data_IF_033067896706
#
_entry.id   IF_033067896706
#
_cell.length_a   1.000
_cell.length_b   1.000
_cell.length_c   1.000
_cell.angle_alpha   90.00
_cell.angle_beta   90.00
_cell.angle_gamma   90.00
#
_symmetry.space_group_name_H-M   'P 1'
#
loop_
_entity.id
_entity.type
_entity.pdbx_description
1 polymer ?
#
# COMPACT_ATOMS: atom_id res chain seq x y z
N UNK A 1 12.50 4.18 3.03
CA UNK A 1 13.18 3.05 3.08
C UNK A 1 12.07 1.99 3.37
N UNK A 2 12.42 0.69 1.75
CA UNK A 2 11.50 -0.18 1.87
C UNK A 2 11.80 -1.66 2.25
N UNK A 3 12.79 -1.69 2.31
CA UNK A 3 13.81 -3.03 2.51
C UNK A 3 14.84 -2.93 2.34
N UNK A 4 15.69 -3.96 3.03
CA UNK A 4 17.23 -4.16 2.64
C UNK A 4 17.21 -5.60 2.86
N UNK A 5 18.25 -5.81 2.39
CA UNK A 5 19.33 -7.78 1.82
C UNK A 5 20.52 -7.28 2.30
N UNK A 6 21.01 -8.22 3.15
CA UNK A 6 22.64 -8.03 3.79
C UNK A 6 23.17 -9.05 2.67
N UNK A 7 24.24 -8.11 1.83
CA UNK A 7 25.14 -9.13 0.96
C UNK A 7 26.76 -8.90 1.17
N UNK A 8 26.93 -10.40 1.51
CA UNK A 8 28.81 -11.00 2.03
C UNK A 8 28.56 -10.31 3.45
N UNK A 9 29.48 -10.40 3.66
CA UNK A 9 29.78 -9.75 5.69
C UNK A 9 29.33 -8.61 5.72
N UNK A 10 29.37 -7.60 4.88
CA UNK A 10 29.56 -6.07 5.21
C UNK A 10 28.27 -5.17 4.37
N UNK A 11 27.92 -5.72 3.62
CA UNK A 11 27.24 -4.39 2.74
C UNK A 11 25.51 -5.06 2.94
N UNK A 12 25.11 -4.07 2.21
CA UNK A 12 23.66 -4.70 1.91
C UNK A 12 23.23 -3.66 0.61
N UNK A 13 22.29 -4.58 0.05
CA UNK A 13 21.07 -3.96 -1.05
C UNK A 13 19.80 -3.87 -0.76
N UNK A 14 19.68 -2.20 -0.37
CA UNK A 14 18.89 -1.46 -0.28
C UNK A 14 17.55 -1.24 -1.32
N UNK A 15 16.24 -1.43 -1.33
CA UNK A 15 15.59 -0.94 -1.74
C UNK A 15 14.58 0.29 -0.99
N UNK A 16 14.21 1.36 -1.70
CA UNK A 16 13.90 2.94 -1.05
C UNK A 16 13.26 3.32 -2.42
N UNK A 17 12.45 4.08 -1.67
CA UNK A 17 11.32 5.08 -2.98
C UNK A 17 11.51 6.86 -2.78
N UNK A 18 11.63 6.80 -4.17
CA UNK A 18 12.32 8.75 -3.78
C UNK A 18 10.92 9.33 -4.48
N UNK A 19 11.09 10.48 -4.35
CA UNK A 19 9.60 11.34 -5.13
C UNK A 19 9.98 11.74 -6.54
N UNK A 20 11.68 11.67 -6.80
CA UNK A 20 11.55 12.15 -8.00
C UNK A 20 11.79 10.82 -9.09
N UNK A 21 12.21 9.82 -8.15
CA UNK A 21 12.74 8.91 -9.84
C UNK A 21 11.79 7.54 -9.03
N UNK A 22 11.08 7.48 -8.25
CA UNK A 22 9.94 6.59 -7.71
C UNK A 22 11.00 5.85 -7.29
N UNK A 23 11.13 3.71 -7.54
CA UNK A 23 11.04 2.60 -6.77
C UNK A 23 12.68 2.74 -6.77
N UNK A 24 13.83 2.55 -6.36
CA UNK A 24 15.47 2.45 -6.86
C UNK A 24 15.91 1.28 -5.82
N UNK A 25 16.99 0.52 -6.38
CA UNK A 25 17.54 -0.14 -6.07
C UNK A 25 19.31 0.10 -5.27
N UNK A 26 19.73 0.34 -4.12
CA UNK A 26 20.88 0.83 -3.95
C UNK A 26 22.16 0.12 -3.37
N UNK A 27 23.16 0.25 -3.27
CA UNK A 27 24.54 -0.85 -2.88
C UNK A 27 25.00 -0.10 -1.71
N UNK A 28 24.50 -0.32 -0.77
CA UNK A 28 25.20 0.30 0.92
C UNK A 28 26.56 -0.38 1.02
N UNK A 29 28.27 0.27 0.41
CA UNK A 29 29.16 -0.96 1.01
C UNK A 29 29.83 -0.64 2.56
N UNK A 30 29.65 -2.13 3.01
CA UNK A 30 30.35 -1.59 3.92
C UNK A 30 29.25 -1.18 5.41
N UNK A 31 27.91 -1.13 5.00
CA UNK A 31 26.28 -0.39 5.61
C UNK A 31 26.32 -1.45 7.49
N UNK A 32 26.99 -2.73 7.05
CA UNK A 32 26.25 -3.60 8.63
C UNK A 32 27.39 -2.51 9.67
N UNK A 33 28.91 -2.75 9.56
CA UNK A 33 29.73 -2.11 9.95
C UNK A 33 29.72 -0.54 10.37
N UNK A 34 29.34 -0.14 9.57
CA UNK A 34 28.99 1.91 9.60
C UNK A 34 28.50 2.48 10.06
N UNK A 35 28.48 2.79 11.61
CA UNK A 35 27.23 3.80 12.12
C UNK A 35 27.19 5.11 11.83
N UNK A 36 28.52 5.38 11.08
CA UNK A 36 28.40 7.05 10.58
C UNK A 36 27.51 6.88 9.69
N UNK A 37 27.88 6.47 8.37
CA UNK A 37 27.54 6.23 7.23
C UNK A 37 25.97 6.50 7.05
N UNK A 38 25.32 5.43 8.02
CA UNK A 38 24.10 4.67 7.86
C UNK A 38 23.36 4.37 9.06
N UNK A 39 24.04 3.98 10.11
CA UNK A 39 23.15 3.72 11.60
C UNK A 39 22.08 2.61 11.15
N UNK A 40 21.07 3.35 11.56
CA UNK A 40 19.71 2.87 11.72
C UNK A 40 18.74 3.47 10.68
N UNK A 41 19.47 4.64 9.86
CA UNK A 41 19.00 4.95 8.52
C UNK A 41 18.70 4.00 7.40
N UNK A 42 19.09 2.74 6.79
CA UNK A 42 19.00 1.74 6.56
C UNK A 42 17.78 0.26 6.58
N UNK A 43 17.39 1.09 8.52
CA UNK A 43 16.07 -0.19 8.54
C UNK A 43 14.72 0.07 7.79
N UNK A 44 13.97 -0.53 7.89
CA UNK A 44 12.58 -0.76 7.18
C UNK A 44 11.91 0.32 7.74
N UNK A 45 11.24 1.07 6.56
CA UNK A 45 10.20 1.94 6.83
C UNK A 45 10.71 3.50 7.66
N UNK A 46 12.02 3.00 7.62
CA UNK A 46 12.75 4.41 7.76
C UNK A 46 12.42 5.71 6.76
N UNK A 47 12.16 7.08 7.15
CA UNK A 47 12.77 7.98 6.54
C UNK A 47 13.86 8.45 6.58
N UNK A 48 14.25 8.67 5.30
CA UNK A 48 15.76 9.45 5.04
C UNK A 48 15.90 10.26 4.45
N UNK A 49 17.04 11.24 4.55
CA UNK A 49 17.72 11.52 3.16
C UNK A 49 19.10 10.98 2.97
N UNK A 50 19.17 10.90 1.51
CA UNK A 50 19.99 9.73 1.24
C UNK A 50 21.03 10.40 -0.01
N UNK A 51 22.20 10.20 -0.03
CA UNK A 51 23.12 10.66 -0.60
C UNK A 51 24.12 9.40 -1.69
N UNK A 52 23.51 9.60 -2.72
CA UNK A 52 23.87 8.53 -3.75
C UNK A 52 24.34 8.52 -5.06
N UNK A 53 24.82 8.10 -5.50
CA UNK A 53 25.82 8.23 -7.14
C UNK A 53 24.91 6.99 -8.19
N UNK A 54 24.51 7.37 -9.05
CA UNK A 54 24.23 6.40 -10.65
C UNK A 54 25.20 5.77 -10.71
N UNK A 55 25.30 4.54 -10.84
CA UNK A 55 26.32 3.34 -11.09
C UNK A 55 26.14 2.79 -12.37
N UNK A 56 27.07 2.52 -13.11
CA UNK A 56 26.92 2.35 -14.50
C UNK A 56 26.60 0.56 -14.59
N UNK A 57 26.53 -0.22 -13.23
CA UNK A 57 25.98 -1.25 -13.29
C UNK A 57 24.24 -1.45 -12.81
N UNK A 58 23.75 -0.22 -12.66
CA UNK A 58 22.23 -0.89 -13.03
C UNK A 58 21.64 -0.58 -11.00
N UNK A 59 22.39 -0.33 -9.39
CA UNK A 59 22.51 -0.07 -9.10
C UNK A 59 22.71 1.15 -8.34
N UNK A 60 22.25 1.70 -7.80
CA UNK A 60 22.76 3.15 -6.88
C UNK A 60 23.90 2.94 -6.51
N UNK A 61 24.91 3.21 -6.37
CA UNK A 61 25.69 3.59 -5.00
C UNK A 61 25.49 4.65 -3.76
N UNK A 62 25.29 3.70 -2.96
CA UNK A 62 24.72 4.80 -1.53
C UNK A 62 26.40 5.02 -0.88
N UNK A 63 26.77 6.55 -0.66
CA UNK A 63 27.49 7.30 0.06
C UNK A 63 27.24 7.49 1.39
N UNK A 64 26.13 7.74 1.71
CA UNK A 64 25.44 8.19 3.04
C UNK A 64 23.97 8.26 3.29
N UNK A 65 23.46 8.07 4.44
CA UNK A 65 22.18 8.52 4.61
C UNK A 65 21.95 8.84 6.15
N UNK A 66 21.11 9.94 5.78
CA UNK A 66 21.01 10.78 7.44
C UNK A 66 19.37 10.13 7.79
N UNK A 67 19.57 9.93 9.05
CA UNK A 67 18.22 9.40 9.41
C UNK A 67 16.89 10.82 9.85
N UNK A 68 16.08 11.14 9.20
CA UNK A 68 14.80 11.64 9.69
C UNK A 68 14.08 11.25 10.50
N UNK A 69 13.32 9.91 10.32
CA UNK A 69 12.80 9.26 10.90
C UNK A 69 12.53 7.97 10.92
N UNK A 70 12.33 7.44 11.94
CA UNK A 70 12.70 5.98 12.52
C UNK A 70 10.87 5.13 12.27
N UNK A 71 10.14 6.33 12.49
CA UNK A 71 8.64 5.25 13.12
C UNK A 71 8.83 4.32 13.99
N UNK A 72 9.37 4.69 14.75
CA UNK A 72 9.45 3.73 15.78
C UNK A 72 8.46 2.92 16.91
N UNK A 73 7.63 4.23 16.70
CA UNK A 73 5.69 3.39 17.32
C UNK A 73 5.42 1.88 16.23
N UNK A 74 5.71 1.82 14.94
CA UNK A 74 5.62 0.67 14.27
C UNK A 74 5.82 -0.40 14.96
N UNK A 75 7.18 -0.04 15.84
CA UNK A 75 7.75 -2.08 16.31
C UNK A 75 6.96 -2.15 17.97
N UNK A 76 6.54 -1.32 17.92
CA UNK A 76 5.26 -1.25 19.48
C UNK A 76 3.80 -1.70 19.19
N UNK A 77 3.26 -1.78 17.89
CA UNK A 77 1.98 -2.99 17.07
C UNK A 77 2.35 -3.53 16.27
N UNK A 78 2.51 -4.80 16.47
CA UNK A 78 2.40 -5.91 15.39
C UNK A 78 1.76 -5.96 13.77
N UNK A 79 0.37 -5.07 14.25
CA UNK A 79 -0.66 -5.03 13.42
C UNK A 79 -0.17 -3.64 12.48
N UNK A 80 0.44 -2.66 13.08
CA UNK A 80 0.89 -1.22 12.14
C UNK A 80 2.46 -1.88 11.37
N UNK A 81 2.95 -2.42 12.22
CA UNK A 81 4.35 -3.83 11.53
C UNK A 81 3.84 -4.62 10.48
N UNK A 82 3.12 -5.31 10.45
CA UNK A 82 2.32 -5.59 9.22
C UNK A 82 1.61 -5.03 7.81
N UNK A 83 1.36 -3.77 8.73
CA UNK A 83 0.38 -3.02 7.53
C UNK A 83 1.41 -2.75 6.87
N UNK A 84 2.39 -1.80 7.68
CA UNK A 84 3.40 -1.02 6.93
C UNK A 84 4.33 -2.14 6.24
N UNK A 85 4.77 -3.31 6.25
CA UNK A 85 5.37 -4.06 4.89
C UNK A 85 4.17 -4.24 3.91
N UNK A 86 2.90 -4.30 4.41
CA UNK A 86 2.11 -4.77 3.17
C UNK A 86 1.84 -3.30 2.11
N UNK A 87 1.60 -1.96 2.82
CA UNK A 87 2.06 -0.83 2.06
C UNK A 87 3.05 -0.42 1.11
N UNK A 88 4.17 -0.76 1.92
CA UNK A 88 5.44 -0.93 1.32
C UNK A 88 5.22 -2.19 -0.41
N UNK A 89 4.70 -3.22 0.00
CA UNK A 89 4.53 -3.90 -1.25
C UNK A 89 3.96 -3.69 -1.94
N UNK A 90 2.98 -2.71 -1.84
CA UNK A 90 2.00 -2.26 -2.90
C UNK A 90 2.49 -1.56 -3.21
N UNK A 91 2.77 -0.40 -3.17
CA UNK A 91 3.42 0.69 -3.53
C UNK A 91 4.73 0.19 -4.71
N UNK A 92 5.74 -1.04 -3.85
CA UNK A 92 6.54 -1.77 -4.82
C UNK A 92 5.67 -2.11 -6.28
N UNK A 93 4.87 -2.61 -6.06
CA UNK A 93 4.03 -3.44 -7.25
C UNK A 93 3.17 -2.48 -7.59
N UNK A 94 2.36 -1.68 -7.27
CA UNK A 94 1.72 -0.78 -8.81
C UNK A 94 2.20 0.75 -8.92
N UNK A 95 3.52 0.84 -8.41
CA UNK A 95 4.16 2.33 -8.79
C UNK A 95 5.28 2.29 -9.47
N UNK A 96 5.95 0.89 -9.67
CA UNK A 96 6.63 0.48 -11.32
C UNK A 96 8.80 1.50 -10.49
N UNK A 97 9.07 0.72 -11.51
CA UNK A 97 10.63 1.02 -11.16
C UNK A 97 10.99 2.46 -12.59
N UNK A 98 11.55 3.25 -11.94
CA UNK A 98 12.45 4.36 -12.76
C UNK A 98 10.76 5.24 -13.15
N UNK A 99 9.75 5.88 -12.45
CA UNK A 99 8.76 6.51 -12.09
C UNK A 99 8.69 7.36 -11.29
N UNK A 100 9.18 9.03 -11.51
CA UNK A 100 9.05 9.42 -10.21
C UNK A 100 7.64 9.83 -9.54
N UNK A 101 6.87 9.17 -9.08
CA UNK A 101 5.26 9.76 -8.41
C UNK A 101 5.62 10.13 -7.31
N UNK A 102 5.80 11.30 -6.83
CA UNK A 102 5.92 12.24 -5.86
C UNK A 102 4.41 12.15 -4.99
N UNK A 103 3.05 11.42 -5.56
CA UNK A 103 2.22 11.40 -4.74
C UNK A 103 2.08 10.14 -4.55
N UNK A 104 2.94 8.88 -5.13
CA UNK A 104 2.81 7.35 -4.18
C UNK A 104 4.24 7.35 -2.91
N UNK A 105 4.78 8.77 -3.23
CA UNK A 105 5.67 8.80 -2.07
C UNK A 105 4.98 9.38 -0.95
N UNK A 106 4.60 10.77 -1.49
CA UNK A 106 3.42 11.08 -0.14
C UNK A 106 2.57 10.38 0.14
N UNK A 107 1.78 9.53 -0.07
CA UNK A 107 1.04 8.55 -0.01
C UNK A 107 1.93 7.42 0.73
N UNK A 108 2.68 6.86 0.91
CA UNK A 108 3.38 5.96 1.63
C UNK A 108 3.98 6.58 2.90
N UNK A 109 4.48 8.15 2.40
CA UNK A 109 5.01 8.79 4.19
C UNK A 109 3.36 9.01 4.53
N UNK A 110 2.83 9.48 4.47
CA UNK A 110 1.73 9.64 5.01
C UNK A 110 0.90 8.31 5.98
N UNK A 111 0.69 7.09 4.95
CA UNK A 111 0.40 6.04 5.54
C UNK A 111 1.66 5.30 6.63
N UNK A 112 2.84 5.16 6.56
CA UNK A 112 3.29 5.03 7.65
C UNK A 112 3.62 5.78 9.20
N UNK A 113 3.26 7.01 8.34
CA UNK A 113 3.40 8.31 9.94
C UNK A 113 2.07 8.44 10.45
N UNK A 114 0.79 7.51 9.89
CA UNK A 114 -0.76 7.16 10.45
C UNK A 114 -0.20 6.17 11.42
N UNK A 115 0.22 5.11 10.77
CA UNK A 115 0.19 3.93 11.47
C UNK A 115 1.34 3.72 12.78
N UNK A 116 2.59 4.64 12.77
CA UNK A 116 3.18 4.99 13.64
C UNK A 116 2.56 5.92 14.90
N UNK A 117 1.36 7.01 14.61
CA UNK A 117 1.03 7.45 15.73
C UNK A 117 -0.19 6.74 16.11
N UNK A 118 -1.02 6.22 15.16
CA UNK A 118 -2.49 5.78 15.72
C UNK A 118 -2.43 4.28 15.84
N UNK A 119 -1.50 3.25 15.05
CA UNK A 119 -1.39 1.93 15.26
C UNK A 119 -2.13 1.69 13.99
N UNK A 120 -2.13 0.05 14.12
CA UNK A 120 -2.77 -0.57 12.51
C UNK A 120 -4.02 -0.96 13.15
N UNK A 121 -5.00 -0.84 11.64
CA UNK A 121 -6.20 -1.24 11.74
C UNK A 121 -6.63 -1.60 10.19
N UNK A 122 -8.51 -1.94 10.21
CA UNK A 122 -8.51 -2.67 9.24
C UNK A 122 -9.08 -1.47 8.05
N UNK A 123 -9.07 -0.31 9.03
CA UNK A 123 -9.38 0.95 8.05
C UNK A 123 -7.86 1.61 7.32
N UNK A 124 -7.08 1.28 7.95
CA UNK A 124 -5.79 1.62 7.62
C UNK A 124 -5.56 0.70 6.25
N UNK A 125 -5.71 -0.43 6.03
CA UNK A 125 -5.80 -1.59 5.30
C UNK A 125 -6.27 -0.71 4.19
N UNK A 126 -7.81 -0.89 4.30
CA UNK A 126 -8.87 -0.03 3.18
C UNK A 126 -8.35 1.01 2.87
N UNK A 127 -8.01 1.88 3.33
CA UNK A 127 -7.98 3.27 2.42
C UNK A 127 -6.25 3.28 1.57
N UNK A 128 -5.43 2.54 2.52
CA UNK A 128 -4.16 2.27 1.62
C UNK A 128 -4.23 1.93 0.35
N UNK A 129 -5.04 0.34 0.04
CA UNK A 129 -5.49 -0.38 -1.01
C UNK A 129 -6.27 0.26 -1.64
N UNK A 130 -7.32 0.78 -1.77
CA UNK A 130 -8.05 2.12 -2.58
C UNK A 130 -6.94 3.26 -3.14
N UNK A 131 -6.52 3.47 -2.21
CA UNK A 131 -5.58 4.38 -2.57
C UNK A 131 -4.40 4.47 -3.95
N UNK A 132 -3.68 3.16 -3.33
CA UNK A 132 -3.04 2.75 -4.26
C UNK A 132 -3.37 2.17 -5.60
N UNK A 133 -4.48 1.79 -6.01
CA UNK A 133 -5.94 1.51 -6.94
C UNK A 133 -6.06 2.75 -7.87
N UNK A 134 -6.40 3.86 -6.99
CA UNK A 134 -6.15 5.02 -7.48
C UNK A 134 -5.06 5.85 -7.82
N UNK A 135 -3.86 5.93 -8.03
CA UNK A 135 -2.48 6.55 -7.99
C UNK A 135 -2.53 5.59 -9.64
N UNK A 136 -3.17 4.22 -9.26
CA UNK A 136 -2.06 3.07 -10.39
C UNK A 136 -3.53 3.27 -12.01
N UNK A 137 -4.61 3.99 -11.79
CA UNK A 137 -5.49 4.19 -12.36
C UNK A 137 -6.46 3.24 -12.79
N UNK A 138 -6.28 2.50 -11.90
CA UNK A 138 -7.47 1.26 -11.59
C UNK A 138 -8.87 0.87 -10.62
N UNK A 139 -9.33 2.70 -10.59
CA UNK A 139 -10.60 2.45 -9.39
C UNK A 139 -11.67 1.65 -10.09
N UNK A 140 -12.38 1.02 -9.60
CA UNK A 140 -13.45 0.26 -10.19
C UNK A 140 -15.03 1.04 -10.18
N UNK A 141 -15.50 1.10 -10.69
CA UNK A 141 -16.88 2.13 -11.07
C UNK A 141 -17.87 1.19 -9.89
N UNK A 142 -17.71 2.05 -8.56
CA UNK A 142 -18.82 2.14 -7.87
C UNK A 142 -19.83 2.58 -7.12
N UNK A 143 -20.63 3.77 -8.40
CA UNK A 143 -22.00 4.58 -7.98
C UNK A 143 -22.80 4.13 -9.52
N UNK A 144 -21.92 3.62 -10.47
CA UNK A 144 -22.31 3.44 -11.51
C UNK A 144 -22.21 1.94 -12.17
N UNK A 145 -22.96 1.40 -12.72
CA UNK A 145 -23.01 0.60 -13.78
C UNK A 145 -21.74 0.20 -14.61
N UNK A 146 -20.60 -0.61 -14.41
CA UNK A 146 -19.78 -0.54 -15.49
C UNK A 146 -19.35 -0.90 -16.65
N UNK A 147 -21.19 -1.48 -16.84
CA UNK A 147 -21.05 -2.08 -18.23
C UNK A 147 -22.42 -0.65 -19.21
N UNK A 148 -23.13 -0.69 -18.38
CA UNK A 148 -24.16 0.50 -19.33
C UNK A 148 -24.23 1.45 -18.45
N UNK A 149 -23.47 2.29 -17.75
CA UNK A 149 -23.59 3.76 -17.19
C UNK A 149 -24.84 3.74 -16.11
N UNK A 150 -25.58 3.11 -15.98
CA UNK A 150 -27.12 3.26 -14.86
C UNK A 150 -26.43 4.00 -13.62
N UNK A 151 -26.95 4.36 -12.86
CA UNK A 151 -26.70 4.78 -11.71
C UNK A 151 -27.50 3.40 -11.24
N UNK A 152 -27.04 3.18 -9.75
CA UNK A 152 -27.24 2.19 -8.79
C UNK A 152 -28.17 2.73 -7.78
N UNK A 153 -28.89 2.23 -7.90
CA UNK A 153 -30.55 2.96 -7.26
C UNK A 153 -30.73 1.30 -6.10
N UNK A 154 -30.56 1.15 -5.12
CA UNK A 154 -31.53 0.94 -3.51
C UNK A 154 -30.93 -0.47 -3.63
N UNK A 155 -31.16 -1.15 -2.28
CA UNK A 155 -30.52 -1.99 -2.22
C UNK A 155 -28.68 -2.86 -2.42
N UNK A 156 -28.77 -3.74 -2.04
CA UNK A 156 -27.34 -4.65 -2.60
C UNK A 156 -27.29 -4.82 -3.73
N UNK A 157 -25.86 -4.35 -4.20
CA UNK A 157 -25.44 -4.17 -5.73
C UNK A 157 -24.41 -5.63 -5.95
N UNK A 158 -24.37 -6.18 -7.39
CA UNK A 158 -23.32 -7.16 -6.82
C UNK A 158 -22.10 -6.41 -8.05
N UNK A 159 -20.52 -6.32 -7.14
CA UNK A 159 -19.92 -5.80 -7.70
C UNK A 159 -18.44 -7.63 -8.59
N UNK A 160 -18.13 -6.93 -9.48
CA UNK A 160 -17.34 -7.87 -10.21
C UNK A 160 -15.76 -7.09 -10.58
N UNK A 161 -15.28 -7.49 -10.25
CA UNK A 161 -13.24 -6.24 -10.65
C UNK A 161 -13.23 -6.91 -12.01
N UNK A 162 -13.45 -8.20 -12.25
CA UNK A 162 -13.51 -8.26 -13.78
C UNK A 162 -13.96 -7.60 -14.66
N UNK A 163 -15.37 -6.90 -14.45
CA UNK A 163 -15.90 -6.33 -15.59
C UNK A 163 -16.00 -5.11 -14.90
N UNK A 164 -15.16 -4.41 -14.35
CA UNK A 164 -14.64 -3.38 -13.96
C UNK A 164 -15.59 -2.28 -12.83
N UNK A 165 -16.24 -3.38 -12.08
CA UNK A 165 -16.84 -2.58 -10.79
C UNK A 165 -18.24 -2.87 -10.75
N UNK A 166 -19.15 -2.33 -10.15
CA UNK A 166 -20.47 -2.42 -9.76
C UNK A 166 -21.69 -2.83 -11.01
N UNK A 167 -21.93 -3.84 -11.24
CA UNK A 167 -23.07 -3.82 -11.77
C UNK A 167 -24.62 -3.74 -11.82
N UNK A 168 -25.91 -3.06 -12.17
CA UNK A 168 -27.25 -3.27 -12.37
C UNK A 168 -27.68 -4.55 -12.39
N UNK A 169 -28.63 -4.55 -11.85
CA UNK A 169 -29.75 -5.73 -12.15
C UNK A 169 -29.74 -6.51 -13.51
N UNK A 170 -30.14 -5.28 -14.43
CA UNK A 170 -29.71 -6.31 -16.21
C UNK A 170 -28.72 -6.78 -16.52
N UNK A 171 -27.93 -6.28 -16.29
CA UNK A 171 -26.21 -5.99 -16.51
C UNK A 171 -25.44 -7.68 -16.01
N UNK A 172 -25.84 -7.84 -14.50
CA UNK A 172 -25.60 -8.72 -13.54
C UNK A 172 -26.01 -10.57 -14.24
N UNK A 173 -24.69 -11.25 -14.56
CA UNK A 173 -24.69 -12.11 -15.22
C UNK A 173 -24.87 -13.23 -14.17
N UNK A 174 -25.33 -13.46 -12.87
CA UNK A 174 -25.51 -14.38 -11.89
C UNK A 174 -24.49 -15.56 -11.36
N UNK A 175 -23.39 -15.32 -11.23
CA UNK A 175 -22.46 -15.84 -10.70
C UNK A 175 -20.85 -16.09 -10.44
N UNK A 176 -20.31 -14.38 -9.90
CA UNK A 176 -18.98 -14.30 -9.61
C UNK A 176 -18.36 -13.11 -8.82
N UNK A 177 -19.78 -12.54 -8.70
CA UNK A 177 -19.31 -10.90 -8.23
C UNK A 177 -19.71 -11.08 -6.68
N UNK A 178 -19.42 -10.34 -5.25
CA UNK A 178 -19.44 -10.11 -3.98
C UNK A 178 -20.60 -9.25 -3.95
N UNK A 179 -21.76 -9.26 -3.59
CA UNK A 179 -22.59 -9.12 -3.03
C UNK A 179 -22.47 -7.61 -2.05
N UNK A 180 -22.78 -6.73 -2.07
CA UNK A 180 -22.44 -5.58 -1.51
C UNK A 180 -23.05 -4.65 -1.08
N UNK A 181 -23.35 -3.99 -0.21
CA UNK A 181 -24.63 -2.43 0.02
C UNK A 181 -23.94 -1.66 -0.78
N UNK A 182 -25.26 -0.86 -1.10
CA UNK A 182 -24.69 0.86 -2.02
C UNK A 182 -23.97 2.04 -0.92
N UNK A 183 -24.47 1.35 0.09
CA UNK A 183 -23.86 2.33 1.23
C UNK A 183 -22.79 2.00 1.71
N UNK A 184 -21.62 0.97 1.22
CA UNK A 184 -20.24 0.64 1.33
C UNK A 184 -19.50 1.23 0.04
N UNK A 185 -20.15 1.06 -0.99
CA UNK A 185 -19.62 1.53 -2.50
C UNK A 185 -19.52 2.90 -2.49
N UNK A 186 -20.49 4.06 -1.59
CA UNK A 186 -20.49 5.30 -1.69
C UNK A 186 -19.76 5.63 -0.90
N UNK A 187 -19.42 4.98 0.40
CA UNK A 187 -18.35 5.61 1.23
C UNK A 187 -16.79 5.04 0.32
N UNK A 188 -16.58 4.05 0.04
CA UNK A 188 -15.50 4.02 -0.96
C UNK A 188 -15.38 5.29 -1.71
N UNK A 189 -16.21 5.38 -2.36
CA UNK A 189 -15.89 6.39 -3.35
C UNK A 189 -15.69 7.66 -2.84
N UNK A 190 -16.50 8.15 -1.64
CA UNK A 190 -16.64 9.27 -1.22
C UNK A 190 -15.02 9.35 -0.58
N UNK A 191 -13.94 8.44 -0.05
CA UNK A 191 -13.43 8.46 0.71
C UNK A 191 -11.73 8.80 -0.57
N UNK A 192 -12.46 8.42 -2.07
CA UNK A 192 -11.36 8.67 -3.12
C UNK A 192 -11.50 10.14 -2.93
N UNK A 193 -12.12 11.01 -2.91
CA UNK A 193 -12.46 12.41 -2.96
C UNK A 193 -11.62 13.58 -1.90
N UNK A 194 -11.04 12.82 -1.18
CA UNK A 194 -9.95 13.47 -0.12
C UNK A 194 -9.09 12.85 -0.32
N UNK A 195 -8.15 13.79 0.29
CA UNK A 195 -6.40 13.70 -0.72
C UNK A 195 -6.05 12.49 -0.30
N UNK A 196 -4.96 11.82 -0.67
CA UNK A 196 -4.49 10.40 -0.73
C UNK A 196 -3.33 10.12 0.36
N UNK A 197 -2.86 11.88 1.24
CA UNK A 197 -2.07 11.47 2.25
C UNK A 197 -3.23 11.75 3.30
N UNK A 198 -4.17 11.61 3.66
CA UNK A 198 -5.01 12.15 4.42
C UNK A 198 -5.64 10.43 5.31
N UNK A 199 -5.03 9.78 6.56
CA UNK A 199 -5.93 8.72 6.84
C UNK A 199 -6.29 8.99 8.10
N UNK A 200 -6.67 10.02 8.47
CA UNK A 200 -7.24 10.70 9.67
C UNK A 200 -9.07 11.07 9.47
N UNK A 201 -9.80 10.92 10.19
CA UNK A 201 -10.98 11.72 10.58
C UNK A 201 -11.84 10.88 9.45
N UNK A 202 -11.87 9.42 9.19
CA UNK A 202 -12.56 8.31 8.68
C UNK A 202 -12.98 7.60 9.81
N UNK A 203 -14.88 7.20 9.74
CA UNK A 203 -15.09 6.10 10.22
C UNK A 203 -15.78 5.35 9.89
N UNK A 204 -15.50 4.19 9.42
CA UNK A 204 -15.74 3.08 8.31
C UNK A 204 -16.62 1.88 9.56
N UNK A 205 -17.82 1.78 9.24
CA UNK A 205 -19.05 0.99 9.95
C UNK A 205 -17.82 -0.66 9.89
N UNK A 206 -18.21 -1.11 10.71
CA UNK A 206 -17.57 -2.76 10.52
C UNK A 206 -17.78 -3.26 9.49
N UNK A 207 -19.41 -3.39 9.00
CA UNK A 207 -19.84 -3.72 7.97
C UNK A 207 -19.08 -2.98 6.69
N UNK A 208 -18.93 -1.69 6.36
CA UNK A 208 -18.03 -0.94 5.46
C UNK A 208 -16.89 -1.65 5.52
N UNK A 209 -16.00 -2.09 6.65
CA UNK A 209 -14.58 -2.56 6.51
C UNK A 209 -14.82 -4.28 5.68
N UNK A 210 -15.58 -4.69 6.39
CA UNK A 210 -16.11 -6.52 5.96
C UNK A 210 -15.95 -6.58 4.40
N UNK A 211 -16.88 -5.85 3.83
CA UNK A 211 -17.44 -5.48 2.23
C UNK A 211 -16.69 -4.84 1.76
N UNK A 212 -15.95 -3.60 1.97
CA UNK A 212 -14.57 -3.22 1.25
C UNK A 212 -13.36 -3.95 1.26
N UNK A 213 -13.15 -4.63 2.45
CA UNK A 213 -12.31 -5.48 2.25
C UNK A 213 -12.16 -6.71 0.68
N UNK A 214 -13.18 -7.49 0.61
CA UNK A 214 -13.58 -7.88 -0.30
C UNK A 214 -13.96 -7.57 -1.50
N UNK A 215 -13.95 -6.25 -1.64
CA UNK A 215 -14.28 -5.65 -2.84
C UNK A 215 -13.03 -5.41 -3.39
N UNK A 216 -11.94 -4.62 -2.08
CA UNK A 216 -10.66 -4.44 -2.44
C UNK A 216 -9.53 -5.42 -3.14
N UNK A 217 -9.56 -6.53 -2.04
CA UNK A 217 -9.13 -7.65 -2.27
C UNK A 217 -9.03 -8.14 -4.32
N UNK A 218 -10.96 -8.47 -4.72
CA UNK A 218 -11.53 -8.47 -5.93
C UNK A 218 -10.39 -7.52 -6.82
N UNK A 219 -10.25 -6.28 -6.94
CA UNK A 219 -10.09 -5.44 -7.52
C UNK A 219 -8.48 -5.19 -7.76
N UNK A 220 -7.68 -5.30 -6.48
CA UNK A 220 -6.37 -5.71 -6.59
C UNK A 220 -5.75 -6.91 -7.50
N UNK A 221 -6.45 -8.21 -7.04
CA UNK A 221 -5.89 -9.65 -7.83
C UNK A 221 -6.05 -9.56 -8.86
N UNK A 222 -6.93 -9.10 -10.10
CA UNK A 222 -6.17 -8.93 -11.83
C UNK A 222 -4.86 -8.35 -11.89
N UNK A 223 -4.97 -7.61 -11.27
CA UNK A 223 -3.56 -6.40 -11.46
C UNK A 223 -2.18 -7.05 -10.93
N UNK A 224 -1.99 -8.02 -10.01
CA UNK A 224 -0.58 -8.13 -9.07
C UNK A 224 -0.63 -9.33 -10.13
N UNK A 225 1.09 -9.22 -10.90
CA UNK A 225 2.04 -9.97 -11.26
C UNK A 225 2.13 -11.46 -10.39
N UNK A 226 1.85 -11.35 -9.54
CA UNK A 226 2.33 -12.47 -8.63
C UNK A 226 1.58 -12.05 -7.09
N UNK A 227 1.09 -13.41 -6.46
CA UNK A 227 0.75 -13.25 -4.74
C UNK A 227 1.75 -12.14 -3.67
N UNK A 228 1.11 -11.39 -3.48
CA UNK A 228 1.90 -10.96 -2.22
C UNK A 228 2.14 -11.55 -1.16
N UNK A 229 3.79 -10.99 -0.85
CA UNK A 229 4.31 -11.89 0.08
C UNK A 229 3.87 -11.77 1.57
N UNK A 230 3.39 -9.97 1.66
CA UNK A 230 3.08 -9.76 3.21
C UNK A 230 1.74 -10.46 3.02
N UNK A 231 0.70 -10.09 2.66
CA UNK A 231 -0.74 -10.24 2.56
C UNK A 231 -1.02 -11.65 3.43
N UNK A 232 -0.53 -12.95 3.71
CA UNK A 232 -0.79 -14.26 4.37
C UNK A 232 -0.39 -13.87 5.81
N UNK A 233 0.76 -12.95 5.85
CA UNK A 233 0.95 -12.74 7.39
C UNK A 233 0.42 -11.57 7.73
N UNK A 234 -0.22 -10.57 7.27
CA UNK A 234 -0.95 -9.33 7.88
C UNK A 234 -2.66 -10.47 8.08
N UNK A 235 -2.88 -10.86 7.09
CA UNK A 235 -4.29 -11.72 7.29
C UNK A 235 -4.22 -12.31 8.67
N UNK A 236 -3.18 -12.89 8.95
CA UNK A 236 -3.44 -14.11 9.97
C UNK A 236 -3.43 -13.02 11.40
N UNK A 237 -2.48 -12.03 11.58
CA UNK A 237 -2.19 -11.16 12.01
C UNK A 237 -3.62 -10.30 12.66
N UNK A 238 -4.63 -9.83 11.36
CA UNK A 238 -5.96 -9.61 11.50
C UNK A 238 -6.99 -10.39 12.02
N UNK A 239 -6.73 -11.28 11.82
CA UNK A 239 -7.45 -12.29 12.38
C UNK A 239 -7.05 -12.87 14.27
N UNK A 240 -6.13 -12.38 14.42
CA UNK A 240 -5.42 -12.48 15.85
C UNK A 240 -5.03 -13.53 15.91
N UNK A 241 -4.61 -14.24 14.80
CA UNK A 241 -3.70 -15.34 15.72
C UNK A 241 -1.95 -14.96 16.13
N UNK A 242 -1.34 -15.40 16.45
CA UNK A 242 -0.44 -15.63 16.77
C UNK A 242 0.74 -15.94 15.73
N UNK A 243 2.10 -14.85 15.62
CA UNK A 243 3.02 -15.31 14.89
C UNK A 243 3.65 -16.44 15.15
N UNK A 244 3.75 -17.41 14.02
CA UNK A 244 4.23 -18.89 14.31
C UNK A 244 6.07 -18.54 14.25
#
# INVERSE_FOLDING_TARGET
MLGHLDYGEADRIVTFYTPDQGLLKGFARGARKSRRRFGAALEPFARIRLHWAQSRGGLAALREAELIDLHAGLRSDLVALALAGYGCELVETFCGEGQGHGEAFGLLGAFLDHLDRSGGSRQARLLIELRVLALAGYVPHFLHCSECGASLEGGPVDFEAARGGSLCAACRTGGGGVRVDLRTLGTLARSLKVPVDRFEGFRLSARTQEEGGKILANALQPHLPRPLKTLPFLERILAGEAPR
#
